data_IF_052188924272
#
_entry.id   IF_052188924272
#
_cell.length_a   1.000
_cell.length_b   1.000
_cell.length_c   1.000
_cell.angle_alpha   90.00
_cell.angle_beta   90.00
_cell.angle_gamma   90.00
#
_symmetry.space_group_name_H-M   'P 1'
#
loop_
_entity.id
_entity.type
_entity.pdbx_description
1 polymer ?
#
# COMPACT_ATOMS: atom_id res chain seq x y z
N UNK A 1 -22.85 19.11 12.49
CA UNK A 1 -21.57 19.44 12.78
C UNK A 1 -21.78 19.50 14.11
N UNK A 2 -23.09 19.79 15.09
CA UNK A 2 -22.84 20.14 16.58
C UNK A 2 -23.05 18.71 17.22
N UNK A 3 -23.48 17.51 16.52
CA UNK A 3 -23.26 15.95 17.07
C UNK A 3 -21.94 15.68 16.97
N UNK A 4 -21.47 15.66 16.45
CA UNK A 4 -19.81 15.58 16.41
C UNK A 4 -19.17 16.19 17.86
N UNK A 5 -19.18 17.37 17.59
CA UNK A 5 -18.44 17.92 18.75
C UNK A 5 -19.17 17.47 20.52
N UNK A 6 -19.97 17.27 20.36
CA UNK A 6 -20.81 16.48 21.52
C UNK A 6 -20.27 15.01 22.36
N UNK A 7 -20.04 14.24 20.57
CA UNK A 7 -19.45 13.22 20.83
C UNK A 7 -17.87 13.24 20.73
N UNK A 8 -17.34 14.19 20.51
CA UNK A 8 -15.75 14.38 21.61
C UNK A 8 -15.79 14.83 22.81
N UNK A 9 -16.80 15.94 23.24
CA UNK A 9 -16.44 15.90 24.61
C UNK A 9 -16.73 14.59 25.56
N UNK A 10 -17.98 14.06 24.87
CA UNK A 10 -18.38 12.68 25.54
C UNK A 10 -17.13 11.52 25.66
N UNK A 11 -16.26 11.94 24.60
CA UNK A 11 -15.25 11.11 24.65
C UNK A 11 -14.11 11.51 25.96
N UNK A 12 -13.77 12.93 25.63
CA UNK A 12 -12.87 13.09 26.59
C UNK A 12 -13.43 13.06 28.18
N UNK A 13 -14.64 13.25 28.38
CA UNK A 13 -14.89 13.26 29.56
C UNK A 13 -14.89 12.14 30.33
N UNK A 14 -15.20 10.86 29.36
CA UNK A 14 -15.08 9.65 29.71
C UNK A 14 -13.67 8.42 29.87
N UNK A 15 -12.85 9.29 28.67
CA UNK A 15 -11.92 8.41 28.90
C UNK A 15 -10.49 9.25 29.40
N UNK A 16 -10.83 10.23 30.19
CA UNK A 16 -9.58 10.90 31.01
C UNK A 16 -8.67 11.86 29.82
N UNK A 17 -7.41 12.23 30.52
CA UNK A 17 -6.21 12.25 29.91
C UNK A 17 -5.84 11.87 28.71
N UNK A 18 -5.92 10.58 29.06
CA UNK A 18 -5.25 9.50 27.64
C UNK A 18 -5.89 9.86 26.37
N UNK A 19 -7.29 10.21 26.17
CA UNK A 19 -8.53 10.63 25.01
C UNK A 19 -7.39 11.77 25.03
N UNK A 20 -7.42 12.88 25.53
CA UNK A 20 -7.00 14.18 25.71
C UNK A 20 -5.39 14.11 24.76
N UNK A 21 -4.20 12.88 25.20
CA UNK A 21 -2.97 12.99 24.80
C UNK A 21 -3.05 12.14 23.36
N UNK A 22 -4.18 11.59 22.68
CA UNK A 22 -4.34 10.80 21.70
C UNK A 22 -4.94 11.81 20.72
N UNK A 23 -6.04 12.52 21.14
CA UNK A 23 -6.20 13.82 20.10
C UNK A 23 -5.02 14.42 19.59
N UNK A 24 -4.72 15.06 20.91
CA UNK A 24 -3.66 16.18 20.79
C UNK A 24 -2.41 15.69 19.97
N UNK A 25 -1.76 14.33 19.56
CA UNK A 25 -1.03 13.61 19.02
C UNK A 25 -1.52 13.58 17.89
N UNK A 26 -2.48 13.11 17.60
CA UNK A 26 -3.90 13.23 16.34
C UNK A 26 -3.45 14.81 15.39
N UNK A 27 -3.52 15.45 16.33
CA UNK A 27 -3.68 16.72 15.94
C UNK A 27 -2.24 17.56 15.10
N UNK A 28 -1.23 17.40 16.19
CA UNK A 28 0.03 17.65 15.67
C UNK A 28 0.53 17.06 14.44
N UNK A 29 0.11 15.72 14.38
CA UNK A 29 0.33 14.99 13.18
C UNK A 29 -0.22 15.38 11.56
N UNK A 30 -1.75 15.27 11.95
CA UNK A 30 -2.49 16.43 11.29
C UNK A 30 -1.60 17.65 10.40
N UNK A 31 -0.64 18.42 11.35
CA UNK A 31 -0.07 19.90 10.83
C UNK A 31 1.00 19.38 10.38
N UNK A 32 1.68 18.31 11.00
CA UNK A 32 3.01 18.39 10.28
C UNK A 32 3.06 17.29 8.81
N UNK A 33 1.44 17.00 8.71
CA UNK A 33 1.44 16.04 7.06
C UNK A 33 0.98 17.75 6.55
N UNK A 34 0.58 18.42 6.51
CA UNK A 34 0.51 19.98 5.96
C UNK A 34 1.52 20.42 4.69
N UNK A 35 2.45 20.55 5.35
CA UNK A 35 3.63 20.87 4.07
C UNK A 35 3.66 19.22 3.18
N UNK A 36 3.42 18.51 3.17
CA UNK A 36 3.92 17.52 2.53
C UNK A 36 2.35 17.46 1.55
N UNK A 37 1.54 17.81 2.00
CA UNK A 37 0.18 17.96 1.12
C UNK A 37 0.11 18.82 -0.02
N UNK A 38 0.98 20.21 0.29
CA UNK A 38 1.55 21.35 0.22
C UNK A 38 2.15 21.18 -1.32
N UNK A 39 3.62 20.46 -0.78
CA UNK A 39 4.90 19.74 -1.64
C UNK A 39 3.86 18.47 -2.77
N UNK A 40 2.82 17.77 -2.53
CA UNK A 40 2.03 16.74 -2.99
C UNK A 40 1.60 17.47 -4.42
N UNK A 41 1.43 18.56 -4.45
CA UNK A 41 0.46 19.69 -4.91
C UNK A 41 1.14 20.12 -6.67
N UNK A 42 2.11 20.55 -6.41
CA UNK A 42 3.13 20.75 -8.03
C UNK A 42 4.17 19.22 -8.15
N UNK A 43 4.04 18.41 -7.50
CA UNK A 43 4.62 17.09 -7.63
C UNK A 43 3.71 16.79 -8.58
N UNK A 44 2.84 16.45 -7.81
CA UNK A 44 1.60 15.57 -8.77
C UNK A 44 1.67 16.32 -10.38
N UNK A 45 1.64 17.62 -10.76
CA UNK A 45 1.23 18.29 -11.50
C UNK A 45 2.33 17.77 -12.68
N UNK A 46 3.93 18.03 -12.04
CA UNK A 46 5.01 17.18 -12.52
C UNK A 46 5.36 16.10 -13.28
N UNK A 47 4.39 15.36 -12.34
CA UNK A 47 4.34 13.73 -12.57
C UNK A 47 3.05 13.35 -13.17
N UNK A 48 2.35 14.49 -13.74
CA UNK A 48 1.52 14.43 -15.09
C UNK A 48 1.49 14.79 -16.18
N UNK A 49 2.76 15.93 -15.59
CA UNK A 49 3.31 16.32 -17.23
C UNK A 49 4.52 15.44 -17.65
N UNK A 50 5.15 15.16 -17.30
CA UNK A 50 6.33 13.47 -17.41
C UNK A 50 5.39 12.41 -18.42
N UNK A 51 4.53 12.44 -17.68
CA UNK A 51 3.62 11.10 -18.06
C UNK A 51 3.65 11.14 -19.31
N UNK A 52 3.81 11.32 -20.55
CA UNK A 52 4.00 11.11 -21.85
C UNK A 52 5.29 10.56 -22.41
N UNK A 53 6.43 10.76 -21.87
CA UNK A 53 7.78 10.06 -21.60
C UNK A 53 8.33 9.20 -20.94
N UNK A 54 7.13 9.33 -19.51
CA UNK A 54 7.68 8.42 -18.70
C UNK A 54 6.26 8.43 -17.49
N UNK A 55 5.74 7.29 -17.12
CA UNK A 55 4.52 6.89 -16.24
C UNK A 55 5.25 6.42 -14.73
N UNK A 56 4.91 7.29 -14.13
CA UNK A 56 4.91 6.75 -12.62
C UNK A 56 3.89 6.24 -12.12
N UNK A 57 3.49 5.18 -11.94
CA UNK A 57 2.23 4.64 -10.98
C UNK A 57 2.20 4.32 -9.53
N UNK A 58 1.57 4.14 -8.87
CA UNK A 58 1.25 4.07 -7.39
C UNK A 58 0.57 2.95 -6.83
N UNK A 59 0.59 1.95 -6.29
CA UNK A 59 -0.74 1.28 -5.74
C UNK A 59 -1.07 1.34 -4.26
N UNK A 60 -1.74 1.05 -3.22
CA UNK A 60 -1.66 0.38 -1.45
C UNK A 60 -1.08 -1.06 -1.75
N UNK A 61 -0.35 -1.49 -1.61
CA UNK A 61 -0.43 -2.83 -0.72
C UNK A 61 -1.93 -3.54 0.04
N UNK A 62 -3.12 -4.30 -0.22
CA UNK A 62 -3.49 -4.33 0.60
C UNK A 62 -3.07 -5.33 1.94
N UNK A 63 -2.62 -4.86 2.72
CA UNK A 63 -2.12 -5.40 3.84
C UNK A 63 -2.81 -5.77 4.97
N UNK A 64 -4.21 -4.92 5.03
CA UNK A 64 -4.98 -5.25 5.82
C UNK A 64 -5.89 -7.21 5.93
N UNK A 65 -5.32 -7.95 5.09
CA UNK A 65 -5.88 -8.97 4.57
C UNK A 65 -4.96 -10.29 4.51
N UNK A 66 -4.23 -11.15 5.13
CA UNK A 66 -3.40 -11.94 4.56
C UNK A 66 -3.48 -12.60 3.14
N UNK A 67 -4.82 -13.11 2.59
CA UNK A 67 -5.09 -13.58 1.44
C UNK A 67 -4.55 -12.35 0.47
N UNK A 68 -5.38 -11.27 0.47
CA UNK A 68 -4.71 -9.92 -0.96
C UNK A 68 -2.87 -9.41 -0.58
N UNK A 69 -2.67 -9.68 0.81
CA UNK A 69 -1.65 -9.30 0.88
C UNK A 69 -0.84 -9.96 0.00
N UNK A 70 -0.83 -11.74 0.56
CA UNK A 70 0.17 -12.51 -0.16
C UNK A 70 -0.12 -12.72 -1.93
N UNK A 71 -1.35 -13.08 -2.14
CA UNK A 71 -1.77 -13.52 -2.99
C UNK A 71 -1.86 -12.47 -4.35
N UNK A 72 -2.23 -11.48 -3.99
CA UNK A 72 -2.33 -10.01 -5.12
C UNK A 72 -1.19 -9.44 -5.18
N UNK A 73 -0.45 -9.13 -4.47
CA UNK A 73 0.95 -8.83 -4.60
C UNK A 73 1.67 -9.79 -5.33
N UNK A 74 1.51 -11.08 -5.01
CA UNK A 74 2.59 -12.76 -5.45
C UNK A 74 2.30 -11.97 -7.06
N UNK A 75 0.60 -12.48 -7.68
CA UNK A 75 0.23 -11.92 -8.74
C UNK A 75 0.42 -11.13 -9.45
N UNK A 76 0.52 -9.67 -9.29
CA UNK A 76 1.07 -9.04 -9.58
C UNK A 76 2.52 -8.70 -10.27
N UNK A 77 3.72 -9.54 -9.19
CA UNK A 77 4.53 -9.50 -9.17
C UNK A 77 4.92 -10.73 -10.63
N UNK A 78 4.27 -11.48 -11.14
CA UNK A 78 4.15 -12.64 -11.60
C UNK A 78 3.26 -11.99 -12.79
N UNK A 79 2.61 -11.33 -13.27
CA UNK A 79 2.25 -10.47 -14.46
C UNK A 79 3.41 -9.43 -14.78
N UNK A 80 3.73 -9.12 -14.05
CA UNK A 80 4.98 -8.16 -14.27
C UNK A 80 6.55 -8.94 -15.33
N UNK A 81 6.22 -10.09 -14.86
CA UNK A 81 7.46 -10.91 -15.13
C UNK A 81 7.10 -11.11 -16.45
N UNK A 82 5.61 -11.52 -16.30
CA UNK A 82 5.39 -12.51 -17.81
C UNK A 82 4.71 -11.51 -18.91
N UNK A 83 5.21 -9.72 -18.23
CA UNK A 83 4.81 -9.16 -19.55
C UNK A 83 3.57 -8.62 -19.63
N UNK A 84 2.88 -8.92 -18.58
CA UNK A 84 0.97 -8.99 -18.95
C UNK A 84 0.81 -7.28 -18.50
N UNK A 85 -0.50 -6.82 -18.74
CA UNK A 85 -0.77 -5.60 -18.14
C UNK A 85 0.09 -4.79 -18.07
N UNK A 86 1.22 -4.87 -18.44
CA UNK A 86 2.30 -3.62 -18.76
C UNK A 86 1.88 -2.29 -18.99
N UNK A 87 2.57 -1.13 -18.88
CA UNK A 87 2.71 -0.02 -19.77
C UNK A 87 3.15 -0.32 -21.24
N UNK A 88 3.13 0.47 -21.98
CA UNK A 88 3.60 0.93 -23.27
C UNK A 88 5.02 1.28 -23.48
N UNK A 89 4.72 2.40 -22.50
CA UNK A 89 5.83 3.41 -22.75
C UNK A 89 6.93 2.84 -21.04
N UNK A 90 7.53 3.86 -20.98
CA UNK A 90 8.59 3.61 -19.57
C UNK A 90 7.60 3.82 -18.74
N UNK A 91 7.81 3.02 -17.74
CA UNK A 91 7.22 3.05 -16.62
C UNK A 91 8.22 2.83 -15.07
N UNK A 92 7.67 3.36 -14.31
CA UNK A 92 7.79 3.07 -12.46
C UNK A 92 6.22 3.21 -11.93
N UNK A 93 6.76 1.40 -11.40
CA UNK A 93 5.63 1.06 -10.11
C UNK A 93 6.11 1.01 -8.89
N UNK A 94 5.22 2.21 -7.87
CA UNK A 94 5.49 2.17 -6.27
C UNK A 94 4.70 1.82 -5.84
N UNK A 95 5.01 1.08 -4.58
CA UNK A 95 3.92 0.65 -3.60
C UNK A 95 4.19 1.44 -1.98
N UNK A 96 3.23 1.35 -1.73
CA UNK A 96 3.35 1.39 -0.34
C UNK A 96 2.22 0.77 0.71
N UNK A 97 2.66 0.34 1.94
CA UNK A 97 1.68 -0.36 3.02
C UNK A 97 1.01 0.65 3.84
N UNK A 98 -0.10 0.19 3.65
CA UNK A 98 -0.89 0.74 4.87
C UNK A 98 -0.39 0.89 6.17
N UNK A 99 -1.31 1.53 7.25
CA UNK A 99 -0.83 1.61 8.91
C UNK A 99 -1.36 -0.16 9.40
N UNK A 100 -2.29 -0.76 8.78
CA UNK A 100 -3.14 -1.45 9.33
C UNK A 100 -2.26 -3.31 9.13
N UNK A 101 -1.61 -3.80 9.25
CA UNK A 101 -0.69 -4.96 8.50
C UNK A 101 -1.34 -6.24 9.34
N UNK A 102 -1.83 -7.17 8.90
CA UNK A 102 -2.43 -8.15 9.29
C UNK A 102 -0.93 -9.05 9.95
N UNK A 103 -0.13 -9.12 8.70
CA UNK A 103 0.90 -10.12 8.83
C UNK A 103 2.08 -9.22 9.22
N UNK A 104 2.94 -9.25 9.94
CA UNK A 104 4.45 -8.47 9.83
C UNK A 104 5.95 -9.75 8.98
N UNK A 105 5.73 -10.71 9.38
CA UNK A 105 6.60 -11.15 8.98
C UNK A 105 6.64 -11.32 7.10
N UNK A 106 5.08 -11.16 6.46
CA UNK A 106 5.09 -10.95 5.36
C UNK A 106 5.29 -9.52 4.77
N UNK A 107 5.06 -8.59 5.73
CA UNK A 107 5.41 -7.08 5.66
C UNK A 107 6.98 -7.10 5.29
N UNK A 108 7.66 -7.66 6.28
CA UNK A 108 9.52 -7.90 5.86
C UNK A 108 9.55 -8.45 4.85
N UNK A 109 8.69 -9.68 4.32
CA UNK A 109 9.34 -10.11 3.44
C UNK A 109 9.35 -9.76 1.63
N UNK A 110 8.15 -8.67 1.62
CA UNK A 110 7.61 -7.88 0.42
C UNK A 110 8.68 -6.34 0.38
N UNK A 111 9.43 -6.10 1.47
CA UNK A 111 10.00 -4.82 1.74
C UNK A 111 11.33 -5.41 1.39
N UNK A 112 11.68 -6.53 1.18
CA UNK A 112 13.09 -7.68 0.82
C UNK A 112 12.73 -7.31 -0.90
N UNK A 113 11.29 -7.74 -1.67
CA UNK A 113 11.68 -8.16 -2.99
C UNK A 113 11.93 -7.03 -3.75
N UNK A 114 11.40 -7.30 -5.16
CA UNK A 114 11.87 -6.38 -6.03
C UNK A 114 10.89 -5.30 -6.58
N UNK A 115 9.86 -5.08 -5.40
CA UNK A 115 9.03 -3.66 -5.54
C UNK A 115 9.55 -2.59 -4.51
N UNK A 116 9.21 -1.81 -5.09
CA UNK A 116 9.53 -0.59 -4.47
C UNK A 116 8.84 -0.09 -3.82
N UNK A 117 8.93 -0.08 -2.59
CA UNK A 117 7.95 0.14 -1.24
C UNK A 117 8.32 0.99 -0.04
N UNK A 118 7.64 2.78 -0.71
CA UNK A 118 8.10 3.94 -0.15
C UNK A 118 6.94 3.76 1.38
N UNK A 119 7.30 4.66 1.85
CA UNK A 119 6.43 5.29 2.94
C UNK A 119 5.24 5.83 3.23
N UNK A 120 4.31 5.11 3.95
CA UNK A 120 2.80 5.54 3.64
C UNK A 120 2.55 6.61 4.21
N UNK A 121 3.52 8.06 4.77
CA UNK A 121 3.54 9.19 5.17
C UNK A 121 3.53 9.88 3.54
N UNK A 122 4.88 9.54 2.88
CA UNK A 122 4.63 9.71 1.43
C UNK A 122 4.25 9.41 0.44
N UNK A 123 3.42 8.61 0.06
CA UNK A 123 2.84 8.39 -0.84
C UNK A 123 1.31 8.60 -0.65
N UNK A 124 0.48 8.45 0.29
CA UNK A 124 -0.73 8.57 0.59
C UNK A 124 -1.10 10.05 0.28
N UNK A 125 -0.29 10.73 1.11
CA UNK A 125 -0.59 12.49 0.41
C UNK A 125 -0.32 12.70 -0.96
N UNK A 126 0.20 12.08 -2.10
CA UNK A 126 -0.03 12.18 -3.54
C UNK A 126 -1.28 11.79 -4.07
N UNK A 127 -0.97 10.50 -3.28
CA UNK A 127 -2.74 9.59 -3.63
C UNK A 127 -3.44 10.48 -3.98
N UNK A 128 -4.26 10.79 -2.67
CA UNK A 128 -4.87 11.92 -2.16
C UNK A 128 -4.54 13.17 -3.45
N UNK A 129 -3.63 13.75 -3.44
CA UNK A 129 -4.06 14.97 -4.01
C UNK A 129 -4.59 14.73 -5.46
N UNK A 130 -3.55 13.51 -6.03
CA UNK A 130 -3.88 12.81 -7.43
C UNK A 130 -5.14 12.89 -7.54
N UNK A 131 -6.03 12.25 -6.48
CA UNK A 131 -7.26 11.91 -7.08
C UNK A 131 -8.62 12.97 -6.80
N UNK A 132 -7.81 13.99 -5.60
CA UNK A 132 -8.56 15.46 -6.07
C UNK A 132 -8.50 16.17 -7.18
N UNK A 133 -7.19 16.05 -8.07
CA UNK A 133 -6.98 16.83 -8.80
C UNK A 133 -7.83 16.00 -10.11
N UNK A 134 -8.11 14.95 -10.17
CA UNK A 134 -8.82 14.41 -11.50
C UNK A 134 -10.57 14.48 -11.05
N UNK A 135 -10.39 15.11 -9.98
CA UNK A 135 -12.46 15.50 -10.40
C UNK A 135 -11.91 16.49 -11.18
N UNK A 136 -11.09 17.34 -11.36
CA UNK A 136 -10.86 19.11 -12.46
C UNK A 136 -10.30 18.57 -13.14
N UNK A 137 -9.14 17.93 -13.76
CA UNK A 137 -8.22 17.15 -14.64
C UNK A 137 -7.99 16.11 -14.37
N UNK A 138 -8.67 15.29 -15.36
CA UNK A 138 -8.84 13.48 -15.88
C UNK A 138 -7.13 13.75 -15.69
N UNK A 139 -7.39 12.27 -15.95
CA UNK A 139 -5.85 11.60 -16.33
C UNK A 139 -5.13 11.11 -14.85
N UNK A 140 -5.64 11.31 -13.59
CA UNK A 140 -4.88 10.65 -12.76
C UNK A 140 -5.00 9.13 -12.60
N UNK A 141 -6.11 8.62 -13.26
CA UNK A 141 -6.41 7.14 -13.40
C UNK A 141 -5.28 6.52 -13.68
N UNK A 142 -4.33 7.20 -14.65
CA UNK A 142 -3.22 6.41 -15.49
C UNK A 142 -2.12 6.22 -14.30
N UNK A 143 -1.91 6.95 -13.23
CA UNK A 143 -0.71 6.73 -12.21
C UNK A 143 -1.24 6.21 -11.12
N UNK A 144 -2.73 5.03 -11.59
CA UNK A 144 -2.31 3.76 -10.34
C UNK A 144 -2.19 2.26 -11.60
N UNK A 145 -1.28 1.77 -10.20
CA UNK A 145 -1.43 0.38 -10.78
C UNK A 145 -2.30 -0.55 -10.92
N UNK A 146 -2.24 -1.51 -11.88
CA UNK A 146 -4.13 -1.63 -12.34
C UNK A 146 -4.64 -1.32 -13.11
N UNK A 147 -5.51 -1.94 -13.81
CA UNK A 147 -6.48 -1.37 -14.74
C UNK A 147 -7.84 -0.35 -14.13
N UNK A 148 -7.99 0.97 -14.70
CA UNK A 148 -8.66 1.69 -14.38
C UNK A 148 -10.06 1.45 -14.22
N UNK A 149 -10.80 0.83 -15.08
CA UNK A 149 -12.09 0.21 -15.52
C UNK A 149 -12.20 -0.89 -14.43
N UNK A 150 -11.46 -1.93 -14.08
CA UNK A 150 -11.54 -2.74 -13.08
C UNK A 150 -10.91 -2.37 -12.03
N UNK A 151 -11.73 -2.16 -11.03
CA UNK A 151 -11.04 -1.92 -9.43
C UNK A 151 -10.60 -3.21 -8.99
N UNK A 152 -8.90 -2.75 -8.67
CA UNK A 152 -7.92 -4.13 -8.11
C UNK A 152 -8.57 -4.94 -7.23
N UNK A 153 -9.73 -4.42 -7.13
CA UNK A 153 -10.86 -5.63 -5.85
C UNK A 153 -11.53 -6.61 -6.54
N UNK A 154 -11.76 -6.74 -8.09
CA UNK A 154 -12.74 -7.54 -8.72
C UNK A 154 -12.55 -8.74 -9.17
N UNK A 155 -11.36 -8.35 -9.79
CA UNK A 155 -10.69 -10.11 -10.18
C UNK A 155 -8.90 -10.05 -10.28
N UNK A 156 -7.92 -9.29 -9.54
CA UNK A 156 -6.97 -9.28 -8.90
C UNK A 156 -6.36 -10.73 -7.75
N UNK A 157 -7.28 -11.67 -7.89
CA UNK A 157 -6.83 -12.18 -7.04
C UNK A 157 -7.04 -13.80 -8.00
N UNK A 158 -7.88 -13.56 -9.14
CA UNK A 158 -7.97 -14.83 -10.07
C UNK A 158 -6.78 -15.43 -10.91
N UNK A 159 -5.82 -15.93 -10.58
CA UNK A 159 -5.00 -16.40 -11.65
C UNK A 159 -4.83 -16.95 -12.99
N UNK A 160 -5.82 -16.52 -13.76
CA UNK A 160 -6.51 -16.51 -14.63
C UNK A 160 -5.70 -17.38 -16.11
N UNK A 161 -4.26 -17.17 -15.92
CA UNK A 161 -2.48 -17.19 -16.42
C UNK A 161 -2.28 -18.44 -16.04
N UNK A 162 -2.60 -18.93 -14.61
CA UNK A 162 -2.05 -20.27 -14.14
C UNK A 162 -0.05 -19.95 -14.11
N UNK A 163 -0.29 -17.96 -13.10
CA UNK A 163 1.35 -17.35 -13.29
C UNK A 163 1.89 -17.67 -12.15
N UNK A 164 0.97 -18.45 -10.91
CA UNK A 164 1.44 -18.30 -9.36
C UNK A 164 2.49 -19.65 -9.95
N UNK A 165 1.91 -20.83 -10.84
CA UNK A 165 2.61 -22.20 -11.09
C UNK A 165 4.00 -21.89 -12.10
N UNK A 166 3.52 -21.02 -13.02
CA UNK A 166 4.62 -20.95 -13.79
C UNK A 166 6.11 -20.25 -13.02
N UNK A 167 5.74 -19.41 -12.22
CA UNK A 167 7.05 -18.75 -11.85
C UNK A 167 7.06 -19.17 -10.39
N UNK A 168 8.58 -18.81 -9.89
CA UNK A 168 9.36 -19.09 -8.73
C UNK A 168 8.62 -17.70 -7.58
N UNK A 169 8.43 -18.08 -6.25
CA UNK A 169 7.57 -17.11 -5.68
C UNK A 169 8.67 -16.49 -5.08
N UNK A 170 8.40 -14.67 -5.51
CA UNK A 170 8.79 -13.60 -4.93
C UNK A 170 9.10 -12.96 -3.93
N UNK A 171 8.48 -13.50 -2.81
CA UNK A 171 9.33 -13.37 -1.59
C UNK A 171 9.69 -15.76 -0.95
N UNK A 172 10.23 -14.94 0.06
CA UNK A 172 11.26 -16.29 1.06
C UNK A 172 11.76 -15.74 2.22
N UNK A 173 11.26 -16.86 3.04
CA UNK A 173 12.39 -16.84 4.21
C UNK A 173 13.56 -17.11 3.91
N UNK A 174 14.44 -15.97 4.46
CA UNK A 174 15.83 -15.84 4.77
C UNK A 174 16.39 -17.39 6.16
N UNK A 175 17.58 -17.57 5.61
CA UNK A 175 18.35 -19.02 6.35
C UNK A 175 17.86 -18.96 8.15
N UNK A 176 18.18 -17.87 8.55
CA UNK A 176 17.78 -17.41 10.01
C UNK A 176 16.08 -17.49 10.29
N UNK A 177 15.25 -17.29 9.27
CA UNK A 177 13.78 -17.25 9.53
C UNK A 177 13.40 -18.98 9.32
N UNK A 178 14.42 -19.19 8.80
CA UNK A 178 13.54 -20.56 8.34
C UNK A 178 13.66 -21.33 9.64
N UNK A 179 15.31 -21.23 10.25
CA UNK A 179 15.71 -21.79 11.14
C UNK A 179 14.74 -21.43 12.72
N UNK A 180 14.70 -19.87 12.69
CA UNK A 180 13.77 -19.70 13.83
C UNK A 180 12.33 -20.76 13.59
N UNK A 181 11.79 -20.83 12.16
CA UNK A 181 10.26 -21.64 12.03
C UNK A 181 10.62 -22.92 12.35
N UNK A 182 11.61 -23.52 11.97
CA UNK A 182 12.16 -25.06 12.65
C UNK A 182 11.99 -25.29 13.99
N UNK A 183 12.91 -24.57 14.56
CA UNK A 183 13.19 -24.39 16.60
C UNK A 183 11.42 -24.62 17.01
N UNK A 184 10.46 -23.06 16.55
CA UNK A 184 9.31 -22.84 17.05
C UNK A 184 8.67 -24.10 16.76
N UNK A 185 8.36 -24.80 15.70
CA UNK A 185 7.45 -26.28 15.47
C UNK A 185 8.39 -27.10 15.81
N UNK A 186 9.52 -27.36 16.34
CA UNK A 186 9.68 -28.46 17.19
C UNK A 186 9.50 -28.05 18.75
N UNK A 187 9.59 -26.68 19.06
CA UNK A 187 8.59 -26.78 20.64
C UNK A 187 7.87 -27.23 20.63
N UNK A 188 6.36 -27.18 19.77
CA UNK A 188 5.14 -27.31 19.33
C UNK A 188 5.02 -28.95 18.72
N UNK A 189 6.33 -29.55 19.25
CA UNK A 189 6.49 -31.07 18.65
C UNK A 189 5.92 -31.72 17.17
N UNK A 190 5.49 -30.78 16.48
CA UNK A 190 6.10 -30.47 15.20
C UNK A 190 6.71 -31.43 14.05
N UNK A 191 7.40 -32.95 13.95
CA UNK A 191 8.98 -32.96 13.43
C UNK A 191 9.10 -32.24 12.46
N UNK A 192 10.24 -32.22 11.64
CA UNK A 192 10.85 -31.58 10.38
C UNK A 192 10.40 -32.52 9.24
#
# INVERSE_FOLDING_TARGET
MLQNFDKHIQQIKKGGIIVIIKKLRSLIFLILQIPIYLISIPLIILIRLIRPWFLIRWAALLSNRIGHFSVNTELYCCERDAGINLPSQKYLDIFYIKKLVCNKQLEKMWRRSSLIILPFWLLNPLSNINRFINIFIPGGNYHRVGNPVESIYHNSYLDVHNLCEKFQPHIGFTEEEEFEGKRILAEFGVPD
#
